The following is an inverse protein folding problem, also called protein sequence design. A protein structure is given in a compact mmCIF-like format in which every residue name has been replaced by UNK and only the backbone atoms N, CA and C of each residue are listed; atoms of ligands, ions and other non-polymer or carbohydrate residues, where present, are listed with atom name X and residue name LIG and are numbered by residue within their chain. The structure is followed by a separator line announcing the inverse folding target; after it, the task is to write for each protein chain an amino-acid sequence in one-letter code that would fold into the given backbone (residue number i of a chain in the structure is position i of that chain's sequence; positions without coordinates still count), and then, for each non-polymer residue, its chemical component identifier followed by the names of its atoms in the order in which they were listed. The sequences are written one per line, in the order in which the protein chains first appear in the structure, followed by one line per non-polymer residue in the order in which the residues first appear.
data_IF_405722870116
#
_entry.id   IF_405722870116
#
_cell.length_a   1.000
_cell.length_b   1.000
_cell.length_c   1.000
_cell.angle_alpha   90.00
_cell.angle_beta   90.00
_cell.angle_gamma   90.00
#
_symmetry.space_group_name_H-M   'P 1'
#
loop_
_entity.id
_entity.type
_entity.pdbx_description
1 polymer ?
#
# COMPACT_ATOMS: atom_id res chain seq x y z
N UNK A 1 4.65 13.24 26.24
CA UNK A 1 2.83 14.02 25.33
C UNK A 1 2.62 14.05 24.38
N UNK A 2 3.82 15.12 23.66
CA UNK A 2 3.29 15.93 22.51
C UNK A 2 3.85 15.16 21.23
N UNK A 3 4.83 13.39 21.44
CA UNK A 3 4.52 12.64 20.41
C UNK A 3 3.39 11.61 20.08
N UNK A 4 2.40 11.53 20.93
CA UNK A 4 1.20 10.19 21.32
C UNK A 4 0.28 11.04 20.89
N UNK A 5 0.03 12.29 20.42
CA UNK A 5 -1.40 13.18 20.08
C UNK A 5 -1.06 13.48 18.40
N UNK A 6 -0.12 12.97 17.67
CA UNK A 6 0.13 13.67 16.06
C UNK A 6 -0.33 11.92 15.19
N UNK A 7 0.45 10.85 16.33
CA UNK A 7 -0.13 9.71 15.16
C UNK A 7 0.06 8.47 16.38
N UNK A 8 -0.28 7.24 16.13
CA UNK A 8 -0.04 5.94 16.61
C UNK A 8 1.41 5.73 16.82
N UNK A 9 2.18 5.24 17.76
CA UNK A 9 3.26 4.72 17.69
C UNK A 9 3.58 3.15 18.31
N UNK A 10 4.76 2.48 17.59
CA UNK A 10 4.76 1.26 18.16
C UNK A 10 5.46 1.29 19.32
N UNK A 11 5.36 0.26 20.79
CA UNK A 11 7.07 0.53 21.77
C UNK A 11 8.06 0.95 20.82
N UNK A 12 8.49 -0.68 20.16
CA UNK A 12 9.88 -0.34 19.43
C UNK A 12 10.24 1.21 18.97
N UNK A 13 9.25 2.01 17.99
CA UNK A 13 9.26 3.09 17.69
C UNK A 13 9.68 4.23 18.64
N UNK A 14 8.90 4.21 19.69
CA UNK A 14 9.28 5.47 21.10
C UNK A 14 10.61 4.49 21.68
N UNK A 15 10.75 3.65 21.60
CA UNK A 15 12.35 2.85 22.21
C UNK A 15 13.17 3.68 21.76
N UNK A 16 13.43 3.63 20.43
CA UNK A 16 14.04 4.22 19.26
C UNK A 16 14.57 5.63 19.49
N UNK A 17 13.43 6.14 19.26
CA UNK A 17 13.14 7.62 19.17
C UNK A 17 13.57 8.14 20.77
N UNK A 18 13.62 7.88 21.89
CA UNK A 18 13.41 8.21 23.02
C UNK A 18 14.66 7.87 23.84
N UNK A 19 15.39 6.81 23.20
CA UNK A 19 16.84 6.40 23.93
C UNK A 19 17.43 7.61 23.74
N UNK A 20 17.85 8.35 23.28
CA UNK A 20 18.80 9.38 23.17
C UNK A 20 18.62 9.93 24.38
N UNK A 21 17.55 10.44 25.02
CA UNK A 21 17.46 11.16 26.35
C UNK A 21 16.70 10.29 27.48
N UNK A 22 17.23 8.72 27.58
CA UNK A 22 17.23 8.24 28.67
C UNK A 22 18.50 8.65 29.49
N UNK A 23 17.86 9.25 30.73
CA UNK A 23 19.09 10.02 31.31
C UNK A 23 19.69 8.85 32.48
N UNK A 24 18.68 8.02 33.14
CA UNK A 24 19.04 6.77 33.46
C UNK A 24 18.43 5.08 32.96
N UNK A 25 19.58 3.99 33.26
CA UNK A 25 19.15 2.98 32.11
C UNK A 25 17.82 2.13 33.08
N UNK A 26 17.09 1.47 31.75
CA UNK A 26 15.67 1.05 32.42
C UNK A 26 14.55 2.08 32.82
N UNK A 27 14.74 3.43 33.31
CA UNK A 27 13.96 4.52 33.53
C UNK A 27 12.55 4.79 31.79
N UNK A 28 13.33 4.73 30.64
CA UNK A 28 12.69 4.50 29.29
C UNK A 28 11.22 3.56 29.53
N UNK A 29 12.41 2.29 29.67
CA UNK A 29 11.68 0.70 29.80
C UNK A 29 10.07 0.59 30.59
N UNK A 30 10.12 1.38 31.70
CA UNK A 30 9.19 1.30 32.84
C UNK A 30 8.17 2.71 32.43
N UNK A 31 9.05 3.51 31.98
CA UNK A 31 7.83 4.61 31.68
C UNK A 31 6.79 4.34 30.11
N UNK A 32 7.64 3.24 29.40
CA UNK A 32 6.70 3.26 27.78
C UNK A 32 5.64 1.50 28.64
N UNK A 33 5.76 0.44 29.33
CA UNK A 33 5.50 -0.65 30.43
C UNK A 33 3.78 0.07 30.95
N UNK A 34 4.12 1.63 31.25
CA UNK A 34 3.20 2.48 32.44
C UNK A 34 1.71 2.98 31.34
N UNK A 35 2.81 3.45 29.99
CA UNK A 35 1.79 4.08 29.25
C UNK A 35 0.96 3.32 28.10
N UNK A 36 1.72 1.49 27.92
CA UNK A 36 1.10 0.71 27.71
C UNK A 36 -0.19 0.04 28.20
N UNK A 37 0.11 -0.32 29.94
CA UNK A 37 -0.81 -0.49 30.90
C UNK A 37 -1.75 0.42 31.45
N UNK A 38 -1.93 1.55 30.85
CA UNK A 38 -2.98 2.76 30.71
C UNK A 38 -3.49 2.95 28.93
N UNK A 39 -2.82 2.05 28.29
CA UNK A 39 -3.41 2.17 26.85
C UNK A 39 -3.50 3.14 25.93
N UNK A 40 -2.01 4.14 26.17
CA UNK A 40 -1.89 4.73 25.22
C UNK A 40 -0.39 4.44 24.47
N UNK A 41 -0.01 3.48 24.08
CA UNK A 41 0.45 2.55 23.65
C UNK A 41 -0.18 1.57 23.07
N UNK A 42 -0.82 1.02 21.86
CA UNK A 42 -1.49 -0.15 21.26
C UNK A 42 -1.47 -0.52 20.23
N UNK A 43 -0.42 -2.01 19.95
CA UNK A 43 -0.07 -2.08 18.97
C UNK A 43 -1.07 -2.43 17.57
N UNK A 44 -2.43 -3.11 18.30
CA UNK A 44 -3.31 -3.00 17.42
C UNK A 44 -3.75 -1.83 16.93
N UNK A 45 -3.85 -0.69 17.22
CA UNK A 45 -4.16 0.74 17.14
C UNK A 45 -2.87 0.87 15.71
N UNK A 46 -1.85 1.16 16.23
CA UNK A 46 -0.45 1.09 15.30
C UNK A 46 -0.81 0.32 14.22
N UNK A 47 -1.26 -0.81 14.29
CA UNK A 47 -1.81 -2.20 12.75
C UNK A 47 -2.56 -1.79 12.12
N UNK A 48 -3.79 -1.43 12.64
CA UNK A 48 -4.84 -0.22 11.96
C UNK A 48 -4.35 0.62 11.59
N UNK A 49 -3.89 1.89 11.90
CA UNK A 49 -3.45 3.03 11.37
C UNK A 49 -2.74 2.90 10.60
N UNK A 50 -1.67 1.93 10.21
CA UNK A 50 -0.96 1.87 8.98
C UNK A 50 -1.45 1.00 7.81
N UNK A 51 -2.23 0.07 7.83
CA UNK A 51 -2.93 -0.78 7.07
C UNK A 51 -3.85 0.48 6.46
N UNK A 52 -4.93 1.33 7.53
CA UNK A 52 -5.83 2.10 6.81
C UNK A 52 -5.29 3.38 6.14
N UNK A 53 -4.04 3.91 6.13
CA UNK A 53 -3.24 4.84 5.18
C UNK A 53 -2.43 4.08 4.17
N UNK A 54 -1.63 2.76 4.04
CA UNK A 54 -1.04 2.37 3.17
C UNK A 54 -1.97 1.48 2.44
N UNK A 55 -3.07 0.69 2.73
CA UNK A 55 -3.78 -0.36 1.81
C UNK A 55 -3.89 0.05 0.74
N UNK A 56 -4.42 1.45 0.43
CA UNK A 56 -5.01 1.84 -0.97
C UNK A 56 -3.83 2.51 -1.75
N UNK A 57 -2.32 2.65 -1.28
CA UNK A 57 -1.39 2.75 -2.19
C UNK A 57 -0.45 1.64 -2.32
N UNK A 58 -0.24 0.91 -1.56
CA UNK A 58 0.74 -0.91 -1.28
C UNK A 58 0.24 -2.25 -1.28
N UNK A 59 1.13 -2.94 -2.17
CA UNK A 59 0.41 -3.83 -1.95
C UNK A 59 1.12 -4.87 -0.38
N UNK A 60 0.48 -5.90 -0.17
CA UNK A 60 0.61 -6.49 1.04
C UNK A 60 2.41 -6.90 2.00
N UNK A 61 3.33 -7.13 0.67
CA UNK A 61 4.48 -6.94 0.95
C UNK A 61 5.08 -6.09 1.52
N UNK A 62 4.70 -4.80 1.10
CA UNK A 62 5.49 -3.92 1.76
C UNK A 62 5.12 -3.16 2.80
N UNK A 63 3.45 -3.27 3.20
CA UNK A 63 2.95 -3.38 4.17
C UNK A 63 3.51 -4.07 5.26
N UNK A 64 3.34 -5.60 4.76
CA UNK A 64 3.98 -6.05 5.94
C UNK A 64 5.45 -5.83 6.43
N UNK A 65 6.23 -5.30 5.83
CA UNK A 65 7.70 -5.24 5.73
C UNK A 65 7.89 -3.62 6.84
N UNK A 66 6.81 -2.87 6.55
CA UNK A 66 6.72 -1.69 7.53
C UNK A 66 6.31 -1.98 9.12
N UNK A 67 4.90 -3.19 8.83
CA UNK A 67 4.55 -3.21 10.17
C UNK A 67 6.12 -4.32 10.97
N UNK A 68 6.78 -4.85 10.04
CA UNK A 68 7.86 -5.50 10.64
C UNK A 68 8.58 -4.61 11.22
N UNK A 69 9.61 -3.79 10.61
CA UNK A 69 10.34 -2.52 11.21
C UNK A 69 9.62 -1.73 12.25
N UNK A 70 8.23 -1.47 12.42
CA UNK A 70 7.93 -1.19 13.73
C UNK A 70 7.80 -1.91 14.87
N UNK A 71 8.36 -3.27 14.32
CA UNK A 71 8.02 -4.29 15.69
C UNK A 71 6.98 -4.39 16.46
N UNK A 72 6.21 -5.23 15.62
CA UNK A 72 4.60 -5.21 15.54
C UNK A 72 4.81 -6.56 15.93
N UNK A 73 3.88 -7.65 16.77
CA UNK A 73 3.91 -8.79 16.98
C UNK A 73 3.77 -9.55 15.12
N UNK A 74 4.25 -10.63 15.56
CA UNK A 74 4.61 -11.43 13.94
C UNK A 74 2.91 -11.75 13.67
N UNK A 75 2.63 -12.44 14.66
CA UNK A 75 0.88 -13.38 14.28
C UNK A 75 0.20 -12.18 14.10
N UNK A 76 0.23 -10.89 15.04
CA UNK A 76 -0.76 -10.30 14.36
C UNK A 76 -0.83 -9.37 13.13
N UNK A 77 0.41 -9.40 12.92
CA UNK A 77 0.49 -8.97 11.71
C UNK A 77 0.38 -10.01 10.16
N UNK A 78 0.56 -10.92 11.08
CA UNK A 78 0.27 -12.08 9.89
C UNK A 78 -1.32 -12.35 9.27
N UNK A 79 -2.16 -12.11 10.83
CA UNK A 79 -3.57 -12.14 10.89
C UNK A 79 -4.00 -10.75 9.51
N UNK A 80 -3.35 -10.14 9.55
CA UNK A 80 -4.19 -8.74 9.00
C UNK A 80 -3.11 -8.66 7.79
N UNK A 81 -2.11 -9.29 7.07
CA UNK A 81 -1.67 -9.38 5.82
C UNK A 81 -2.33 -10.34 4.86
N UNK A 82 -3.03 -11.32 5.74
CA UNK A 82 -4.04 -12.29 5.22
C UNK A 82 -5.33 -11.67 4.74
N UNK A 83 -5.57 -10.63 5.84
CA UNK A 83 -7.22 -10.14 5.00
C UNK A 83 -6.96 -8.99 3.88
N UNK A 84 -5.63 -8.58 3.91
CA UNK A 84 -5.33 -7.51 3.08
C UNK A 84 -5.37 -7.89 1.59
N UNK A 85 -4.87 -9.53 1.49
CA UNK A 85 -4.64 -10.67 0.12
C UNK A 85 -6.10 -10.83 -0.27
N UNK A 86 -7.10 -10.65 0.51
CA UNK A 86 -8.28 -10.63 -0.39
C UNK A 86 -8.74 -9.84 -1.27
N UNK A 87 -8.18 -8.87 -0.39
CA UNK A 87 -8.58 -7.13 -1.78
C UNK A 87 -7.52 -6.95 -2.51
N UNK A 88 -6.32 -7.25 -2.45
CA UNK A 88 -5.00 -7.13 -3.21
C UNK A 88 -5.40 -6.64 -4.53
N UNK A 89 -6.18 -7.75 -5.16
CA UNK A 89 -6.86 -7.17 -7.06
C UNK A 89 -6.87 -6.13 -7.02
N UNK A 90 -7.84 -5.94 -6.25
CA UNK A 90 -9.25 -4.47 -6.60
C UNK A 90 -8.11 -3.54 -6.66
N UNK A 91 -7.40 -3.48 -5.43
CA UNK A 91 -6.41 -2.24 -5.41
C UNK A 91 -5.86 -2.13 -5.87
N UNK A 92 -4.73 -3.17 -6.37
CA UNK A 92 -3.96 -2.92 -7.41
C UNK A 92 -4.53 -2.81 -8.75
N UNK A 93 -5.43 -3.11 -8.96
CA UNK A 93 -6.14 -3.01 -10.42
C UNK A 93 -6.31 -1.34 -10.74
N UNK A 94 -7.14 -0.93 -9.07
CA UNK A 94 -7.62 0.53 -8.93
C UNK A 94 -6.38 1.82 -9.21
N UNK A 95 -5.41 1.64 -8.63
CA UNK A 95 -4.51 2.03 -8.84
C UNK A 95 -3.61 1.67 -10.38
N UNK A 96 -3.62 0.74 -10.78
CA UNK A 96 -2.89 0.85 -12.35
C UNK A 96 -3.79 1.65 -13.33
N UNK A 97 -5.40 1.37 -12.86
CA UNK A 97 -6.13 2.31 -13.70
C UNK A 97 -5.76 3.83 -13.78
N UNK A 98 -5.54 3.97 -12.49
CA UNK A 98 -5.67 5.55 -12.00
C UNK A 98 -4.25 5.98 -12.42
N UNK A 99 -3.35 5.26 -12.96
CA UNK A 99 -2.05 5.99 -13.24
C UNK A 99 -1.85 5.57 -14.93
N UNK A 100 -2.41 4.21 -15.06
CA UNK A 100 -2.34 3.63 -16.76
C UNK A 100 -3.61 3.96 -18.05
N UNK A 101 -4.48 3.65 -17.00
CA UNK A 101 -6.01 4.11 -17.52
C UNK A 101 -6.52 5.21 -18.11
N UNK A 102 -5.80 6.07 -17.80
CA UNK A 102 -6.32 7.64 -18.34
C UNK A 102 -5.48 7.53 -19.55
N UNK A 103 -4.20 6.67 -20.49
CA UNK A 103 -3.98 6.94 -21.66
C UNK A 103 -5.20 6.62 -22.44
N UNK A 104 -6.25 5.69 -21.91
CA UNK A 104 -7.09 5.04 -23.30
C UNK A 104 -8.74 5.94 -23.00
N UNK A 105 -8.64 7.04 -22.37
CA UNK A 105 -9.84 8.08 -22.07
C UNK A 105 -9.17 9.60 -22.10
N UNK A 106 -8.11 9.90 -22.74
CA UNK A 106 -8.18 11.22 -23.25
C UNK A 106 -7.42 11.12 -25.05
N UNK A 107 -9.10 10.91 -25.47
CA UNK A 107 -8.91 11.25 -26.86
C UNK A 107 -10.39 12.08 -26.56
N UNK A 108 -10.70 12.67 -25.91
CA UNK A 108 -11.95 13.99 -26.22
C UNK A 108 -11.93 14.95 -25.60
N UNK A 109 -10.91 15.52 -26.10
CA UNK A 109 -10.77 16.82 -26.26
C UNK A 109 -10.25 18.27 -27.63
N UNK A 110 -11.24 18.04 -28.29
CA UNK A 110 -11.12 18.74 -29.40
C UNK A 110 -9.39 19.60 -29.72
N UNK A 111 -9.73 18.84 -30.73
CA UNK A 111 -9.33 19.44 -32.13
C UNK A 111 -9.40 19.17 -33.30
N UNK A 112 -10.44 19.95 -34.19
CA UNK A 112 -10.75 18.92 -35.83
C UNK A 112 -9.98 19.03 -36.30
N UNK A 113 -9.27 18.00 -37.13
CA UNK A 113 -8.91 17.31 -38.46
C UNK A 113 -8.68 16.00 -38.15
N UNK A 114 -10.17 15.34 -39.53
CA UNK A 114 -9.77 14.25 -40.00
C UNK A 114 -8.49 13.63 -40.53
N UNK A 115 -8.75 12.59 -39.92
CA UNK A 115 -8.28 11.16 -41.22
C UNK A 115 -8.91 10.02 -40.66
N UNK A 116 -9.36 9.37 -40.06
CA UNK A 116 -10.26 7.90 -40.27
C UNK A 116 -8.76 6.98 -39.66
N UNK A 117 -9.16 7.03 -38.81
CA UNK A 117 -8.47 5.84 -37.95
C UNK A 117 -9.87 5.08 -37.22
N UNK A 118 -9.71 3.90 -37.68
CA UNK A 118 -10.31 2.69 -37.08
C UNK A 118 -10.79 2.43 -35.71
N UNK A 119 -12.45 2.33 -35.47
CA UNK A 119 -12.72 1.70 -34.35
C UNK A 119 -12.36 0.58 -33.30
N UNK A 120 -11.45 1.17 -32.08
CA UNK A 120 -11.79 0.29 -31.56
C UNK A 120 -10.30 -1.05 -31.47
N UNK A 121 -9.37 -0.10 -31.32
CA UNK A 121 -7.92 -0.96 -31.35
C UNK A 121 -7.58 -0.74 -29.88
N UNK A 122 -7.78 -1.63 -28.78
CA UNK A 122 -6.99 -1.28 -27.60
C UNK A 122 -5.58 -1.60 -27.85
N UNK A 123 -4.72 -0.43 -28.54
CA UNK A 123 -3.15 -1.22 -28.44
C UNK A 123 -2.67 -2.07 -26.76
N UNK A 124 -2.63 -3.20 -27.64
CA UNK A 124 -1.58 -3.85 -26.55
C UNK A 124 -0.88 -3.22 -26.08
N UNK A 125 0.06 -2.56 -25.13
CA UNK A 125 0.89 -1.93 -24.74
C UNK A 125 2.23 -2.66 -24.83
N UNK A 126 2.56 -2.10 -25.89
CA UNK A 126 4.28 -2.80 -26.01
C UNK A 126 5.36 -3.22 -25.16
N UNK A 127 5.61 -4.40 -25.16
CA UNK A 127 6.66 -5.00 -24.71
C UNK A 127 7.42 -3.93 -23.01
N UNK A 128 8.33 -3.27 -23.72
CA UNK A 128 8.69 -2.06 -22.74
C UNK A 128 7.77 -1.23 -21.95
N UNK A 129 6.09 -0.90 -22.23
CA UNK A 129 5.20 -0.45 -21.73
C UNK A 129 4.86 -1.29 -20.35
N UNK A 130 4.32 -2.33 -20.96
CA UNK A 130 4.44 -3.58 -19.84
C UNK A 130 5.37 -3.86 -18.86
N UNK A 131 6.59 -3.79 -19.25
CA UNK A 131 7.68 -4.05 -18.41
C UNK A 131 7.92 -2.91 -16.78
N UNK A 132 7.42 -1.56 -17.36
CA UNK A 132 7.19 -0.11 -16.70
C UNK A 132 6.15 -0.66 -15.85
N UNK A 133 4.76 -1.00 -16.23
CA UNK A 133 3.47 -1.33 -15.55
C UNK A 133 3.67 -2.42 -14.21
N UNK A 134 4.21 -3.37 -14.96
CA UNK A 134 5.15 -4.34 -13.84
C UNK A 134 5.57 -4.10 -12.73
N UNK A 135 6.69 -3.09 -13.09
CA UNK A 135 8.08 -2.52 -12.44
C UNK A 135 7.13 -1.87 -11.14
N UNK A 136 5.98 -0.97 -11.92
CA UNK A 136 5.47 0.19 -10.73
C UNK A 136 4.34 -1.00 -9.61
N UNK A 137 3.85 -2.10 -10.24
CA UNK A 137 3.20 -2.78 -8.94
C UNK A 137 4.22 -3.44 -8.15
N UNK A 138 5.27 -3.74 -8.87
CA UNK A 138 5.97 -4.50 -7.54
C UNK A 138 7.07 -3.66 -7.17
N UNK A 139 7.06 -2.69 -7.44
CA UNK A 139 7.63 -1.76 -6.24
C UNK A 139 6.72 -1.18 -5.43
N UNK A 140 5.37 -0.93 -5.23
CA UNK A 140 4.60 -1.23 -4.34
C UNK A 140 4.52 -2.42 -3.02
N UNK A 141 5.13 -3.51 -3.64
CA UNK A 141 5.26 -4.81 -3.07
C UNK A 141 3.74 -5.40 -3.40
N UNK A 142 3.06 -5.42 -4.63
CA UNK A 142 1.71 -6.10 -4.98
C UNK A 142 2.38 -7.71 -5.26
N UNK A 143 1.57 -8.86 -5.34
CA UNK A 143 1.91 -10.26 -5.35
C UNK A 143 2.11 -10.20 -7.11
N UNK A 144 2.73 -11.03 -7.24
CA UNK A 144 3.66 -11.64 -8.63
C UNK A 144 1.98 -12.04 -9.44
N UNK A 145 1.48 -13.03 -8.78
CA UNK A 145 -0.22 -13.27 -9.35
C UNK A 145 -0.96 -11.86 -9.09
N UNK A 146 -1.24 -11.19 -8.20
CA UNK A 146 -2.25 -10.03 -8.23
C UNK A 146 -1.69 -9.39 -9.91
N UNK A 147 -0.24 -8.94 -9.93
CA UNK A 147 0.22 -8.31 -10.87
C UNK A 147 -0.01 -8.67 -12.60
N UNK A 148 0.22 -10.13 -12.54
CA UNK A 148 -0.16 -10.94 -13.69
C UNK A 148 -1.79 -11.04 -13.65
N UNK A 149 -2.46 -11.01 -12.69
CA UNK A 149 -4.08 -10.85 -12.99
C UNK A 149 -4.54 -9.68 -13.50
N UNK A 150 -3.91 -8.55 -12.82
CA UNK A 150 -4.13 -6.82 -13.42
C UNK A 150 -3.89 -6.79 -14.93
N UNK A 151 -2.74 -7.42 -15.40
CA UNK A 151 -1.92 -7.32 -16.58
C UNK A 151 -2.80 -7.94 -17.81
N UNK A 152 -3.69 -9.33 -17.19
CA UNK A 152 -4.80 -9.85 -17.71
C UNK A 152 -5.93 -9.26 -18.19
N UNK A 153 -6.33 -8.39 -17.20
CA UNK A 153 -7.28 -7.95 -16.98
C UNK A 153 -7.50 -6.55 -18.40
N UNK A 154 -6.38 -5.54 -17.59
CA UNK A 154 -5.92 -4.65 -18.17
C UNK A 154 -5.87 -4.41 -20.36
N UNK A 155 -5.10 -5.96 -20.45
CA UNK A 155 -5.03 -6.49 -22.10
C UNK A 155 -6.18 -7.14 -22.48
N UNK A 156 -7.47 -7.42 -21.92
CA UNK A 156 -8.70 -8.18 -21.89
C UNK A 156 -9.64 -6.98 -22.45
N UNK A 157 -9.62 -5.81 -22.11
CA UNK A 157 -10.75 -4.31 -22.56
C UNK A 157 -12.04 -5.02 -22.23
N UNK A 158 -12.31 -6.03 -21.13
CA UNK A 158 -13.26 -6.55 -20.53
C UNK A 158 -13.53 -6.43 -19.12
N UNK A 159 -14.02 -4.86 -18.55
CA UNK A 159 -14.45 -5.05 -17.54
C UNK A 159 -15.78 -5.87 -17.09
N UNK A 160 -15.22 -6.76 -16.49
CA UNK A 160 -16.40 -7.69 -15.57
C UNK A 160 -17.26 -6.48 -14.37
N UNK A 161 -18.43 -5.72 -14.89
CA UNK A 161 -19.48 -5.56 -14.33
C UNK A 161 -20.63 -6.76 -14.60
N UNK A 162 -20.82 -7.62 -13.95
CA UNK A 162 -21.31 -8.60 -13.31
C UNK A 162 -20.81 -9.01 -12.01
#
# INVERSE_FOLDING_TARGET
MRLLSGREYSRTELERKLKTHEESPGLLAKALDELQAKGFISEQRVLDSVIHRRSAKLGAARIRQELQNKGLDSDAVKVAIHSLQATEFERAHAIWCKKFGATAAAVDSDDSDASEVAAGTWATPGAAERGKQIRFLMARGFSSDTIRRVMAAGSSGKAALE
#
